data_IF_696781802024
#
_entry.id   IF_696781802024
#
_cell.length_a   1.000
_cell.length_b   1.000
_cell.length_c   1.000
_cell.angle_alpha   90.00
_cell.angle_beta   90.00
_cell.angle_gamma   90.00
#
_symmetry.space_group_name_H-M   'P 1'
#
loop_
_entity.id
_entity.type
_entity.pdbx_description
1 polymer ?
#
# COMPACT_ATOMS: atom_id res chain seq x y z
N UNK A 1 -0.16 38.34 -27.37
CA UNK A 1 -1.70 37.27 -28.20
C UNK A 1 -1.49 37.56 -29.34
N UNK A 2 -1.31 36.42 -29.98
CA UNK A 2 -0.93 36.26 -31.66
C UNK A 2 -2.17 36.32 -32.34
N UNK A 3 -3.57 37.32 -32.91
CA UNK A 3 -4.27 37.37 -33.51
C UNK A 3 -4.82 37.07 -34.54
N UNK A 4 -4.67 35.97 -35.02
CA UNK A 4 -4.73 35.27 -36.27
C UNK A 4 -5.74 34.14 -36.42
N UNK A 5 -6.60 34.15 -37.13
CA UNK A 5 -7.42 33.38 -37.01
C UNK A 5 -7.22 31.88 -37.81
N UNK A 6 -6.11 32.21 -38.63
CA UNK A 6 -5.33 30.49 -39.52
C UNK A 6 -4.57 30.12 -38.13
N UNK A 7 -4.03 30.22 -37.69
CA UNK A 7 -3.03 29.49 -36.48
C UNK A 7 -3.76 29.14 -35.77
N UNK A 8 -4.78 29.22 -35.45
CA UNK A 8 -5.89 28.60 -34.13
C UNK A 8 -6.36 27.41 -34.76
N UNK A 9 -6.98 27.85 -36.36
CA UNK A 9 -7.35 26.64 -36.93
C UNK A 9 -6.43 24.91 -37.39
N UNK A 10 -5.25 25.99 -38.01
CA UNK A 10 -3.88 24.89 -37.88
C UNK A 10 -3.62 23.84 -36.56
N UNK A 11 -3.77 24.83 -35.62
CA UNK A 11 -3.06 24.26 -34.34
C UNK A 11 -4.44 23.30 -34.04
N UNK A 12 -5.43 23.64 -34.10
CA UNK A 12 -6.98 22.73 -33.88
C UNK A 12 -6.88 21.30 -34.69
N UNK A 13 -6.49 21.47 -35.95
CA UNK A 13 -6.85 20.50 -36.81
C UNK A 13 -6.03 19.69 -36.96
N UNK A 14 -4.02 19.61 -36.38
CA UNK A 14 -3.41 19.94 -36.02
C UNK A 14 -3.48 18.47 -35.05
N UNK A 15 -4.30 19.28 -33.74
CA UNK A 15 -4.60 18.00 -32.58
C UNK A 15 -5.43 17.30 -33.10
N UNK A 16 -6.64 17.15 -33.36
CA UNK A 16 -7.31 16.06 -34.29
C UNK A 16 -6.72 15.07 -34.93
N UNK A 17 -5.73 15.74 -36.03
CA UNK A 17 -5.67 14.83 -36.95
C UNK A 17 -4.12 14.03 -35.95
N UNK A 18 -3.42 14.22 -35.10
CA UNK A 18 -2.86 13.34 -33.91
C UNK A 18 -3.38 12.84 -33.25
N UNK A 19 -4.98 12.99 -32.64
CA UNK A 19 -5.27 12.37 -31.64
C UNK A 19 -5.59 11.23 -32.11
N UNK A 20 -6.25 11.20 -33.89
CA UNK A 20 -7.03 9.86 -33.94
C UNK A 20 -5.56 8.69 -34.69
N UNK A 21 -4.64 9.15 -34.72
CA UNK A 21 -3.60 8.37 -35.20
C UNK A 21 -2.70 7.83 -33.75
N UNK A 22 -2.71 8.52 -32.78
CA UNK A 22 -2.33 8.10 -31.61
C UNK A 22 -2.79 7.00 -30.62
N UNK A 23 -3.77 6.21 -31.12
CA UNK A 23 -4.71 5.00 -30.31
C UNK A 23 -4.25 3.67 -31.06
N UNK A 24 -2.99 3.26 -30.51
CA UNK A 24 -1.83 2.25 -30.77
C UNK A 24 -2.73 1.18 -29.96
N UNK A 25 -3.49 0.46 -30.89
CA UNK A 25 -3.87 -1.00 -30.11
C UNK A 25 -2.69 -1.55 -29.18
N UNK A 26 -3.31 -1.48 -28.00
CA UNK A 26 -2.61 -1.92 -26.50
C UNK A 26 -2.51 -3.77 -26.96
N UNK A 27 -1.82 -4.64 -27.02
CA UNK A 27 -1.75 -6.26 -27.13
C UNK A 27 -1.65 -6.41 -25.97
N UNK A 28 -1.93 -7.92 -25.45
CA UNK A 28 -1.47 -8.46 -24.40
C UNK A 28 0.46 -8.63 -24.60
N UNK A 29 1.03 -8.79 -25.58
CA UNK A 29 2.49 -8.82 -25.78
C UNK A 29 3.31 -7.44 -25.07
N UNK A 30 2.15 -6.24 -25.27
CA UNK A 30 3.00 -4.88 -24.61
C UNK A 30 2.72 -5.36 -22.97
N UNK A 31 1.79 -5.73 -22.18
CA UNK A 31 1.47 -6.25 -20.79
C UNK A 31 2.55 -7.38 -20.64
N UNK A 32 2.78 -8.13 -21.30
CA UNK A 32 3.99 -9.04 -21.18
C UNK A 32 5.65 -8.41 -20.84
N UNK A 33 5.73 -8.08 -21.48
CA UNK A 33 6.44 -6.57 -21.40
C UNK A 33 7.16 -6.43 -20.45
N UNK A 34 5.58 -5.19 -19.74
CA UNK A 34 5.56 -4.62 -18.91
C UNK A 34 5.57 -5.59 -17.76
N UNK A 35 5.11 -6.73 -17.48
CA UNK A 35 5.80 -7.91 -16.29
C UNK A 35 6.67 -7.90 -16.12
N UNK A 36 7.86 -8.13 -17.83
CA UNK A 36 9.20 -8.76 -17.59
C UNK A 36 9.95 -7.42 -16.80
N UNK A 37 9.62 -6.09 -16.41
CA UNK A 37 10.14 -5.38 -15.45
C UNK A 37 9.98 -5.89 -13.96
N UNK A 38 8.64 -6.56 -13.78
CA UNK A 38 8.37 -6.85 -12.56
C UNK A 38 9.20 -8.10 -12.03
N UNK A 39 9.57 -9.12 -13.17
CA UNK A 39 9.96 -9.97 -12.80
C UNK A 39 11.88 -9.66 -12.70
N UNK A 40 12.35 -9.05 -13.50
CA UNK A 40 13.31 -8.55 -13.30
C UNK A 40 13.41 -7.81 -11.73
N UNK A 41 12.40 -7.22 -11.46
CA UNK A 41 12.61 -6.56 -9.30
C UNK A 41 12.44 -7.84 -8.61
N UNK A 42 11.51 -9.09 -9.13
CA UNK A 42 11.69 -10.01 -8.43
C UNK A 42 12.85 -10.98 -8.39
N UNK A 43 13.89 -10.89 -9.32
CA UNK A 43 15.41 -11.13 -9.05
C UNK A 43 16.24 -10.36 -8.87
N UNK A 44 16.37 -9.43 -8.94
CA UNK A 44 16.68 -8.36 -7.95
C UNK A 44 16.61 -8.33 -6.36
N UNK A 45 15.58 -8.84 -6.27
CA UNK A 45 15.10 -9.14 -4.72
C UNK A 45 15.66 -10.34 -4.62
N UNK A 46 15.45 -11.41 -4.95
CA UNK A 46 16.37 -12.75 -4.92
C UNK A 46 17.74 -12.50 -4.52
N UNK A 47 18.43 -12.40 -5.44
CA UNK A 47 19.88 -11.76 -5.30
C UNK A 47 20.20 -11.04 -4.24
N UNK A 48 19.21 -10.09 -3.98
CA UNK A 48 19.40 -9.06 -2.58
C UNK A 48 18.91 -9.85 -1.18
N UNK A 49 18.22 -11.31 -1.58
CA UNK A 49 17.77 -11.62 -0.27
C UNK A 49 16.73 -10.85 0.71
N UNK A 50 15.68 -9.54 -0.17
CA UNK A 50 15.13 -8.78 0.49
C UNK A 50 13.54 -10.01 1.05
N UNK A 51 13.55 -10.81 0.00
CA UNK A 51 12.29 -11.92 0.57
C UNK A 51 11.21 -11.06 0.45
N UNK A 52 11.06 -10.57 -0.85
CA UNK A 52 9.40 -9.97 -1.36
C UNK A 52 9.16 -9.96 -2.72
N UNK A 53 10.39 -11.22 -3.54
CA UNK A 53 10.23 -11.30 -4.58
C UNK A 53 9.19 -12.04 -4.94
N UNK A 54 8.66 -12.94 -4.56
CA UNK A 54 7.80 -13.73 -4.65
C UNK A 54 6.41 -13.49 -4.60
N UNK A 55 5.94 -12.43 -3.03
CA UNK A 55 4.93 -11.62 -3.01
C UNK A 55 4.51 -10.71 -4.38
N UNK A 56 5.87 -10.25 -4.77
CA UNK A 56 5.66 -9.15 -5.64
C UNK A 56 5.29 -9.58 -7.27
N UNK A 57 5.53 -11.04 -7.70
CA UNK A 57 5.26 -11.83 -8.48
C UNK A 57 3.99 -12.43 -8.54
N UNK A 58 2.84 -12.86 -6.85
CA UNK A 58 1.78 -13.42 -7.08
C UNK A 58 1.00 -12.16 -7.13
N UNK A 59 1.38 -10.82 -6.30
CA UNK A 59 0.35 -9.49 -6.60
C UNK A 59 0.42 -8.94 -8.04
N UNK A 60 1.53 -9.16 -8.68
CA UNK A 60 1.09 -8.79 -10.25
C UNK A 60 0.33 -9.95 -11.24
N UNK A 61 0.64 -11.19 -10.70
CA UNK A 61 -0.25 -12.04 -11.61
C UNK A 61 -1.89 -12.03 -11.03
N UNK A 62 -2.31 -11.74 -9.52
CA UNK A 62 -3.64 -11.33 -9.31
C UNK A 62 -3.86 -9.31 -9.89
N UNK A 63 -2.90 -9.26 -10.02
CA UNK A 63 -3.14 -7.52 -10.78
C UNK A 63 -4.23 -7.88 -12.07
N UNK A 64 -3.01 -8.36 -13.08
CA UNK A 64 -3.58 -9.00 -14.64
C UNK A 64 -4.82 -9.36 -14.62
N UNK A 65 -5.19 -10.60 -13.36
CA UNK A 65 -6.29 -11.61 -13.57
C UNK A 65 -7.21 -10.52 -13.00
N UNK A 66 -7.07 -9.90 -12.08
CA UNK A 66 -8.18 -8.78 -11.11
C UNK A 66 -8.58 -7.66 -12.77
N UNK A 67 -7.50 -7.11 -12.91
CA UNK A 67 -7.92 -6.10 -13.69
C UNK A 67 -8.47 -6.82 -15.25
N UNK A 68 -8.60 -7.76 -15.41
CA UNK A 68 -9.06 -8.83 -16.95
C UNK A 68 -10.84 -8.84 -16.02
N UNK A 69 -10.97 -9.37 -15.00
CA UNK A 69 -12.22 -9.79 -14.83
C UNK A 69 -12.61 -8.36 -14.61
N UNK A 70 -12.17 -7.60 -14.12
CA UNK A 70 -12.98 -6.26 -13.77
C UNK A 70 -13.39 -5.55 -15.10
N UNK A 71 -12.64 -5.31 -16.16
CA UNK A 71 -12.73 -4.77 -17.31
C UNK A 71 -13.97 -5.80 -18.11
N UNK A 72 -14.25 -7.27 -18.19
CA UNK A 72 -14.95 -7.99 -18.70
C UNK A 72 -16.45 -7.40 -17.86
N UNK A 73 -16.77 -7.41 -16.65
CA UNK A 73 -17.54 -7.27 -15.56
C UNK A 73 -18.28 -5.71 -15.48
N UNK A 74 -17.17 -4.86 -15.64
CA UNK A 74 -18.15 -3.32 -15.91
C UNK A 74 -18.90 -2.81 -16.97
N UNK A 75 -18.50 -3.65 -18.29
CA UNK A 75 -19.52 -3.57 -19.38
C UNK A 75 -20.66 -3.59 -18.94
N UNK A 76 -20.89 -4.96 -19.10
CA UNK A 76 -22.08 -5.33 -18.29
C UNK A 76 -23.02 -4.49 -17.67
N UNK A 77 -21.84 -3.96 -16.28
CA UNK A 77 -23.18 -3.28 -15.11
C UNK A 77 -22.79 -1.94 -15.63
N UNK A 78 -22.52 -1.12 -16.60
CA UNK A 78 -22.85 -0.12 -17.30
C UNK A 78 -24.03 0.24 -18.19
N UNK A 79 -24.58 -1.51 -18.91
CA UNK A 79 -25.38 -1.15 -19.38
C UNK A 79 -26.44 -1.75 -18.79
N UNK A 80 -26.28 -2.22 -17.70
CA UNK A 80 -27.60 -2.27 -16.89
C UNK A 80 -28.03 -1.25 -16.25
N UNK A 81 -27.75 -0.52 -16.42
CA UNK A 81 -28.12 0.83 -15.52
C UNK A 81 -29.02 0.67 -14.23
N UNK A 82 -28.77 0.14 -13.24
CA UNK A 82 -29.44 -0.33 -12.19
C UNK A 82 -28.95 -0.25 -11.24
N UNK A 83 -29.83 0.92 -9.99
CA UNK A 83 -29.12 1.49 -9.10
C UNK A 83 -29.03 0.27 -7.67
N UNK A 84 -29.19 -0.64 -7.65
CA UNK A 84 -29.50 -1.93 -6.48
C UNK A 84 -27.76 -2.86 -7.31
N UNK A 85 -27.80 -2.88 -8.25
CA UNK A 85 -26.12 -3.22 -8.67
C UNK A 85 -25.21 -2.64 -8.46
N UNK A 86 -25.51 -1.49 -8.76
CA UNK A 86 -24.17 -0.03 -8.15
C UNK A 86 -23.85 -0.28 -6.87
N UNK A 87 -24.73 0.05 -6.05
CA UNK A 87 -25.10 -0.60 -4.44
C UNK A 87 -24.93 -1.56 -3.88
N UNK A 88 -24.89 -2.99 -4.74
CA UNK A 88 -24.55 -4.23 -4.55
C UNK A 88 -22.60 -4.01 -4.62
N UNK A 89 -22.36 -3.72 -5.84
CA UNK A 89 -20.89 -3.52 -5.76
C UNK A 89 -19.92 -2.39 -5.27
N UNK A 90 -20.62 -1.92 -4.79
CA UNK A 90 -20.05 -1.01 -3.75
C UNK A 90 -19.93 -1.36 -2.65
N UNK A 91 -20.78 -2.00 -1.81
CA UNK A 91 -20.71 -3.21 -0.93
C UNK A 91 -19.86 -3.96 -0.76
N UNK A 92 -19.78 -4.88 -2.38
CA UNK A 92 -18.78 -6.08 -2.22
C UNK A 92 -17.61 -5.24 -2.48
N UNK A 93 -17.04 -4.30 -3.37
CA UNK A 93 -15.48 -3.48 -2.95
C UNK A 93 -15.07 -3.10 -1.53
N UNK A 94 -16.08 -2.98 -0.58
CA UNK A 94 -16.14 -3.02 1.00
C UNK A 94 -15.45 -4.37 1.43
N UNK A 95 -16.75 -4.93 1.28
CA UNK A 95 -16.44 -6.58 1.70
C UNK A 95 -14.94 -7.40 1.34
N UNK A 96 -14.85 -6.87 -0.03
CA UNK A 96 -13.61 -7.57 -0.20
C UNK A 96 -12.41 -6.73 -0.03
N UNK A 97 -12.56 -5.95 0.08
CA UNK A 97 -11.47 -4.74 0.78
C UNK A 97 -10.99 -5.17 2.38
N UNK A 98 -12.45 -5.55 2.93
CA UNK A 98 -12.11 -5.52 4.74
C UNK A 98 -10.96 -7.16 4.71
N UNK A 99 -11.34 -8.33 3.84
CA UNK A 99 -11.43 -9.05 4.14
C UNK A 99 -9.87 -9.55 3.54
N UNK A 100 -9.33 -8.01 2.04
CA UNK A 100 -7.88 -8.30 1.97
C UNK A 100 -7.04 -7.64 3.22
N UNK A 101 -7.95 -6.60 3.96
CA UNK A 101 -6.96 -6.06 4.99
C UNK A 101 -6.67 -7.30 6.36
N UNK A 102 -7.81 -8.19 6.50
CA UNK A 102 -7.72 -8.87 7.55
C UNK A 102 -6.92 -10.43 7.31
N UNK A 103 -6.95 -10.97 5.70
CA UNK A 103 -6.33 -11.90 5.33
C UNK A 103 -4.94 -11.74 5.28
N UNK A 104 -4.64 -10.54 4.74
CA UNK A 104 -3.57 -10.88 3.50
C UNK A 104 -2.63 -9.81 3.90
N UNK A 105 -2.90 -8.23 4.76
CA UNK A 105 -2.07 -7.39 4.79
C UNK A 105 -2.27 -7.17 6.43
N UNK A 106 -3.14 -7.42 7.08
CA UNK A 106 -2.09 -7.61 8.95
C UNK A 106 -1.53 -8.94 9.25
N UNK A 107 -0.54 -8.89 10.01
CA UNK A 107 0.40 -9.66 10.33
C UNK A 107 -0.16 -10.74 11.26
N UNK A 108 -0.89 -9.99 12.43
CA UNK A 108 -1.80 -10.63 13.86
C UNK A 108 -2.64 -9.50 13.77
N UNK A 109 -4.01 -10.84 14.11
CA UNK A 109 -5.02 -10.58 14.12
C UNK A 109 -5.86 -10.20 15.84
N UNK A 110 -6.84 -9.18 16.18
CA UNK A 110 -7.75 -9.69 17.40
C UNK A 110 -8.70 -9.40 17.12
N UNK A 111 -9.43 -10.30 18.08
CA UNK A 111 -10.89 -10.55 18.52
C UNK A 111 -12.07 -9.77 18.08
N UNK A 112 -12.97 -10.00 17.36
CA UNK A 112 -13.60 -9.37 16.20
C UNK A 112 -13.05 -7.93 15.17
N UNK A 113 -11.93 -8.15 14.80
CA UNK A 113 -11.06 -7.84 13.86
C UNK A 113 -11.99 -7.28 12.83
N UNK A 114 -12.43 -8.35 11.45
CA UNK A 114 -13.39 -8.31 10.65
C UNK A 114 -14.62 -7.49 10.76
N UNK A 115 -15.50 -7.60 11.54
CA UNK A 115 -16.84 -6.65 11.75
C UNK A 115 -16.20 -5.54 12.27
N UNK A 116 -15.34 -5.21 12.90
CA UNK A 116 -14.92 -3.78 13.72
C UNK A 116 -13.84 -2.65 11.98
N UNK A 117 -13.68 -3.39 11.12
CA UNK A 117 -12.77 -2.98 10.17
C UNK A 117 -13.83 -3.17 8.82
N UNK A 118 -14.84 -3.51 8.56
CA UNK A 118 -16.04 -3.74 7.94
C UNK A 118 -16.93 -2.44 7.99
N UNK A 119 -17.11 -2.18 9.58
CA UNK A 119 -18.35 -0.81 10.00
C UNK A 119 -17.06 0.37 9.99
N UNK A 120 -15.31 0.45 10.02
CA UNK A 120 -14.86 1.53 9.52
C UNK A 120 -15.00 1.63 8.40
N UNK A 121 -15.02 0.56 7.11
CA UNK A 121 -15.15 0.75 5.90
C UNK A 121 -15.96 1.50 5.15
N UNK A 122 -17.11 0.94 5.87
CA UNK A 122 -18.57 1.05 5.20
C UNK A 122 -19.26 2.83 5.39
N UNK A 123 -18.69 2.84 6.50
CA UNK A 123 -18.91 4.32 7.51
C UNK A 123 -18.24 5.47 7.45
N UNK A 124 -16.97 5.04 6.79
CA UNK A 124 -16.44 6.10 5.90
C UNK A 124 -16.66 6.13 4.60
N UNK A 125 -16.30 5.31 3.71
CA UNK A 125 -16.26 5.29 2.39
C UNK A 125 -17.76 5.47 1.40
N UNK A 126 -19.30 4.91 2.22
CA UNK A 126 -19.94 5.34 1.64
C UNK A 126 -20.79 6.59 2.13
N UNK A 127 -20.65 7.09 2.90
CA UNK A 127 -21.41 8.29 3.11
C UNK A 127 -20.09 9.70 2.08
N UNK A 128 -19.09 9.35 2.23
CA UNK A 128 -18.17 10.11 1.42
C UNK A 128 -18.37 9.97 0.06
N UNK A 129 -18.84 8.83 -0.72
CA UNK A 129 -19.00 8.49 -1.74
C UNK A 129 -20.25 9.07 -2.03
N UNK A 130 -21.35 8.78 -1.33
CA UNK A 130 -22.56 9.58 -1.84
C UNK A 130 -22.73 10.97 -1.88
N UNK A 131 -21.93 11.84 -0.36
CA UNK A 131 -21.70 13.32 -0.20
C UNK A 131 -20.92 13.93 -1.38
N UNK A 132 -19.82 13.21 -1.47
CA UNK A 132 -19.27 14.03 -3.05
C UNK A 132 -19.25 13.83 -4.32
N UNK A 133 -20.00 12.57 -4.40
CA UNK A 133 -20.60 12.49 -5.91
C UNK A 133 -22.03 13.50 -6.00
N UNK A 134 -22.83 13.42 -5.00
CA UNK A 134 -23.96 14.47 -5.08
C UNK A 134 -23.43 15.90 -5.22
N UNK A 135 -22.82 16.42 -4.11
CA UNK A 135 -22.72 17.87 -4.25
C UNK A 135 -21.11 18.24 -4.27
N UNK A 136 -19.94 17.42 -4.49
CA UNK A 136 -18.65 17.74 -5.09
C UNK A 136 -18.90 17.71 -6.78
N UNK A 137 -18.99 16.79 -6.90
CA UNK A 137 -19.22 16.89 -8.28
C UNK A 137 -20.08 16.84 -9.20
N UNK A 138 -21.46 17.27 -8.71
CA UNK A 138 -22.82 18.01 -9.18
C UNK A 138 -23.56 16.73 -9.82
N UNK A 139 -23.25 15.60 -10.07
CA UNK A 139 -23.78 14.10 -10.12
C UNK A 139 -25.10 13.75 -10.59
N UNK A 140 -25.92 14.24 -10.90
CA UNK A 140 -27.68 13.72 -11.14
C UNK A 140 -27.65 12.67 -12.26
N UNK A 141 -27.84 11.40 -11.91
CA UNK A 141 -27.93 10.70 -10.58
C UNK A 141 -26.55 10.54 -9.94
N UNK A 142 -26.21 10.60 -8.44
CA UNK A 142 -25.32 10.27 -8.15
C UNK A 142 -24.48 8.96 -7.95
N UNK A 143 -25.51 8.16 -8.76
CA UNK A 143 -25.37 6.45 -8.64
C UNK A 143 -24.82 6.10 -10.21
N UNK A 144 -24.50 7.51 -10.76
CA UNK A 144 -24.10 7.05 -12.21
C UNK A 144 -22.66 5.73 -12.44
N UNK A 145 -22.80 5.12 -12.92
CA UNK A 145 -21.87 3.66 -12.98
C UNK A 145 -20.69 4.27 -13.29
N UNK A 146 -20.58 4.49 -14.15
CA UNK A 146 -19.10 5.01 -15.53
C UNK A 146 -18.01 5.96 -14.50
N UNK A 147 -19.25 6.52 -13.36
CA UNK A 147 -18.73 7.09 -12.32
C UNK A 147 -18.22 7.06 -10.80
N UNK A 148 -19.34 6.34 -10.02
CA UNK A 148 -19.85 6.16 -8.95
C UNK A 148 -18.50 4.89 -8.74
N UNK A 149 -18.82 4.02 -9.25
CA UNK A 149 -18.00 2.08 -8.99
C UNK A 149 -16.63 2.78 -8.88
N UNK A 150 -15.69 3.73 -10.02
CA UNK A 150 -14.38 4.23 -9.74
C UNK A 150 -13.92 4.81 -8.78
N UNK A 151 -15.15 5.67 -8.19
CA UNK A 151 -14.72 6.46 -7.08
C UNK A 151 -14.86 5.52 -5.75
N UNK A 152 -15.76 4.69 -5.42
CA UNK A 152 -15.43 3.69 -4.24
C UNK A 152 -14.55 2.63 -4.29
N UNK A 153 -13.77 2.61 -5.69
CA UNK A 153 -12.74 1.78 -6.08
C UNK A 153 -11.59 2.41 -5.27
N UNK A 154 -11.21 3.68 -5.81
CA UNK A 154 -10.15 4.50 -5.51
C UNK A 154 -10.44 4.75 -3.70
N UNK A 155 -11.16 5.08 -3.10
CA UNK A 155 -11.55 5.04 -1.64
C UNK A 155 -11.50 4.05 -0.33
N UNK A 156 -11.74 2.98 -1.22
CA UNK A 156 -11.48 1.66 -0.78
C UNK A 156 -10.28 1.38 -0.88
N UNK A 157 -9.39 1.81 -2.00
CA UNK A 157 -7.85 1.03 -1.85
C UNK A 157 -6.62 2.01 -1.44
N UNK A 158 -7.00 3.62 -1.09
CA UNK A 158 -6.60 4.30 -0.29
C UNK A 158 -6.65 3.86 1.16
N UNK A 159 -7.98 3.56 1.78
CA UNK A 159 -8.33 3.05 3.20
C UNK A 159 -7.66 1.82 3.66
N UNK A 160 -7.91 0.91 2.48
CA UNK A 160 -7.15 -0.12 2.94
C UNK A 160 -5.86 -0.26 3.36
N UNK A 161 -5.24 1.02 2.60
CA UNK A 161 -3.38 0.94 2.93
C UNK A 161 -3.70 1.46 4.50
N UNK A 162 -4.44 2.96 4.43
CA UNK A 162 -4.51 3.35 5.73
C UNK A 162 -4.06 2.68 6.61
N UNK A 163 -5.84 2.11 6.72
CA UNK A 163 -6.20 0.88 8.02
C UNK A 163 -5.14 -0.15 8.21
N UNK A 164 -4.45 -0.90 6.99
CA UNK A 164 -3.19 -1.44 7.49
C UNK A 164 -2.00 -1.32 8.00
N UNK A 165 -1.39 -0.08 7.42
CA UNK A 165 -0.84 1.16 8.19
C UNK A 165 -0.94 1.01 10.01
N UNK A 166 -1.76 1.52 10.38
CA UNK A 166 -2.47 1.82 11.59
C UNK A 166 -2.53 0.68 12.39
N UNK A 167 -3.34 -0.14 11.77
CA UNK A 167 -3.38 -1.49 13.02
C UNK A 167 -2.11 -2.26 12.74
N UNK A 168 -1.80 -2.38 11.75
CA UNK A 168 -0.45 -3.31 12.05
C UNK A 168 0.35 -2.49 13.31
N UNK A 169 0.90 -1.35 13.15
CA UNK A 169 1.68 -0.15 14.00
C UNK A 169 0.94 -0.81 15.68
N UNK A 170 -0.23 -0.45 15.75
CA UNK A 170 -0.99 -0.28 16.90
C UNK A 170 -0.67 -1.79 17.76
N UNK A 171 -0.94 -3.06 16.69
CA UNK A 171 -0.34 -4.02 17.16
C UNK A 171 0.63 -4.66 17.21
N UNK A 172 1.94 -3.58 16.68
CA UNK A 172 3.23 -3.88 17.39
C UNK A 172 3.38 -3.35 18.25
N UNK A 173 2.96 -2.01 18.45
CA UNK A 173 3.35 -1.29 20.06
C UNK A 173 2.76 -2.05 21.03
N UNK A 174 1.75 -2.59 21.44
CA UNK A 174 1.54 -3.21 22.21
C UNK A 174 1.84 -4.69 22.41
N UNK A 175 2.67 -5.28 21.27
CA UNK A 175 3.50 -6.39 21.64
C UNK A 175 4.87 -6.08 22.20
N UNK A 176 5.57 -4.69 22.01
CA UNK A 176 6.85 -4.53 21.91
C UNK A 176 6.69 -3.66 23.18
N UNK A 177 6.23 -2.34 23.52
CA UNK A 177 5.73 -1.44 24.34
C UNK A 177 4.10 -1.65 25.27
N UNK A 178 4.14 -3.02 25.71
CA UNK A 178 3.42 -3.47 26.67
C UNK A 178 3.39 -2.73 28.04
N UNK A 179 4.63 -2.58 28.68
CA UNK A 179 4.88 -2.29 29.98
C UNK A 179 4.59 -0.83 30.23
N UNK A 180 5.07 -0.21 29.36
CA UNK A 180 4.64 1.54 29.41
C UNK A 180 3.34 1.44 29.29
N UNK A 181 2.65 0.78 28.61
CA UNK A 181 0.95 1.26 28.75
C UNK A 181 0.32 0.75 29.99
N UNK A 182 0.94 -0.44 30.61
CA UNK A 182 0.72 -0.59 32.12
C UNK A 182 0.97 -0.20 33.22
N UNK A 183 2.37 0.51 33.18
CA UNK A 183 2.90 1.68 33.82
C UNK A 183 1.78 2.88 34.05
N UNK A 184 1.32 3.62 32.85
CA UNK A 184 0.26 4.33 32.70
C UNK A 184 -0.85 4.35 33.14
N UNK A 185 -1.33 2.80 32.94
CA UNK A 185 -2.64 2.59 33.89
C UNK A 185 -2.58 2.15 35.67
N UNK A 186 -1.05 1.57 35.94
CA UNK A 186 -0.77 1.47 37.46
C UNK A 186 -0.64 2.84 38.09
N UNK A 187 -0.64 4.21 37.17
CA UNK A 187 -0.32 5.45 37.96
C UNK A 187 -2.13 5.85 37.85
N UNK A 188 -2.59 4.91 37.21
CA UNK A 188 -3.97 5.77 37.43
C UNK A 188 -4.89 6.84 36.09
N UNK A 189 -3.74 6.62 34.83
CA UNK A 189 -4.11 6.95 33.97
C UNK A 189 -5.67 6.49 33.20
N UNK A 190 -6.38 7.37 32.57
CA UNK A 190 -7.56 6.58 31.72
C UNK A 190 -7.14 5.53 30.75
N UNK A 191 -7.58 4.75 29.65
CA UNK A 191 -8.00 4.24 29.27
C UNK A 191 -7.43 4.79 27.41
N UNK A 192 -7.75 5.66 27.39
CA UNK A 192 -7.73 6.88 26.18
C UNK A 192 -6.83 7.50 26.61
N UNK A 193 -6.65 8.21 27.81
CA UNK A 193 -4.99 8.74 27.70
C UNK A 193 -3.63 7.76 27.88
N UNK A 194 -3.48 6.81 28.57
CA UNK A 194 -2.36 6.05 27.91
C UNK A 194 -2.53 5.43 26.83
N UNK A 195 -3.20 5.68 25.55
CA UNK A 195 -3.53 4.60 24.01
C UNK A 195 -3.40 5.99 23.43
N UNK A 196 -3.20 7.54 24.11
CA UNK A 196 -3.17 8.39 22.77
C UNK A 196 -1.73 8.58 22.31
N UNK A 197 -0.68 8.70 22.99
CA UNK A 197 0.42 8.89 22.02
C UNK A 197 0.51 7.50 21.17
N UNK A 198 -0.03 6.41 21.11
CA UNK A 198 0.59 5.32 20.24
C UNK A 198 -0.60 5.93 18.87
N UNK A 199 -2.05 5.98 19.31
CA UNK A 199 -3.14 6.49 18.17
C UNK A 199 -2.67 7.55 17.33
N UNK A 200 -2.25 8.53 18.34
CA UNK A 200 -1.71 9.96 17.31
C UNK A 200 -0.76 9.15 16.44
N UNK A 201 0.23 8.28 16.77
CA UNK A 201 1.48 8.11 16.14
C UNK A 201 0.69 6.57 14.78
N UNK A 202 0.58 6.15 15.34
CA UNK A 202 -0.68 4.95 14.40
C UNK A 202 -1.64 5.90 13.10
N UNK A 203 -2.08 6.68 13.45
CA UNK A 203 -2.81 7.98 12.39
C UNK A 203 -1.89 8.77 11.83
N UNK A 204 -0.87 9.33 12.13
CA UNK A 204 0.47 10.09 11.31
C UNK A 204 0.73 9.16 10.13
N UNK A 205 1.39 7.78 10.98
CA UNK A 205 1.73 7.10 10.03
C UNK A 205 0.88 6.54 8.88
N UNK A 206 -0.34 6.47 9.15
CA UNK A 206 -1.31 5.88 7.73
C UNK A 206 -1.81 7.27 6.76
N UNK A 207 -1.40 8.17 7.38
CA UNK A 207 -1.88 9.55 6.96
C UNK A 207 -1.08 10.18 6.05
N UNK A 208 0.54 9.76 6.45
CA UNK A 208 1.84 10.36 5.36
C UNK A 208 1.81 10.19 4.53
N UNK A 209 1.30 9.45 3.92
CA UNK A 209 1.50 8.83 2.53
C UNK A 209 0.04 9.48 1.35
N UNK A 210 -0.85 9.72 1.99
CA UNK A 210 -1.64 10.61 1.16
C UNK A 210 -1.19 12.08 1.49
N UNK A 211 -0.52 12.65 2.42
CA UNK A 211 -0.30 13.90 2.51
C UNK A 211 1.39 13.99 1.16
N UNK A 212 2.22 13.15 1.23
CA UNK A 212 2.84 12.99 0.49
C UNK A 212 2.46 12.93 -1.01
N UNK A 213 1.27 12.35 -1.04
CA UNK A 213 1.00 12.41 -2.58
C UNK A 213 0.41 13.77 -2.66
N UNK A 214 -0.12 14.47 -2.22
CA UNK A 214 -1.20 15.73 -2.08
C UNK A 214 0.07 16.71 -2.47
N UNK A 215 1.39 16.62 -1.95
CA UNK A 215 1.95 17.65 -1.70
C UNK A 215 2.90 17.89 -3.38
N UNK A 216 3.11 16.60 -4.22
CA UNK A 216 3.98 16.41 -5.22
C UNK A 216 2.44 16.09 -6.38
N UNK A 217 1.39 16.30 -6.39
CA UNK A 217 -0.10 16.22 -7.21
C UNK A 217 0.44 17.59 -8.21
N UNK A 218 0.46 17.81 -9.31
CA UNK A 218 0.36 18.94 -9.84
C UNK A 218 1.44 19.46 -10.33
N UNK A 219 2.75 19.18 -10.06
CA UNK A 219 4.00 19.56 -9.81
C UNK A 219 5.18 18.69 -10.23
N UNK A 220 5.12 17.48 -9.92
CA UNK A 220 5.76 16.21 -10.39
C UNK A 220 4.65 15.08 -11.05
N UNK A 221 4.02 15.18 -10.65
CA UNK A 221 3.25 13.77 -10.92
C UNK A 221 1.88 14.28 -11.43
N UNK A 222 1.08 13.60 -12.43
CA UNK A 222 0.07 14.04 -13.33
C UNK A 222 -0.74 12.14 -13.03
N UNK A 223 -1.71 12.52 -12.32
CA UNK A 223 -2.34 11.30 -12.09
C UNK A 223 -2.65 10.56 -13.37
N UNK A 224 -3.07 9.06 -13.43
CA UNK A 224 -3.35 8.80 -14.06
C UNK A 224 -4.92 8.77 -14.79
N UNK A 225 -6.18 8.93 -13.68
CA UNK A 225 -6.87 9.51 -13.69
C UNK A 225 -7.38 11.03 -14.57
N UNK A 226 -6.77 11.75 -14.31
CA UNK A 226 -6.57 13.51 -15.00
C UNK A 226 -6.03 13.24 -16.30
N UNK A 227 -5.00 12.32 -16.82
CA UNK A 227 -4.16 11.91 -17.92
C UNK A 227 -5.48 11.28 -18.57
N UNK A 228 -5.77 10.38 -18.38
CA UNK A 228 -7.24 9.40 -18.68
C UNK A 228 -8.43 10.46 -19.28
N UNK A 229 -9.21 11.03 -18.11
CA UNK A 229 -9.80 12.09 -18.86
C UNK A 229 -9.20 13.03 -19.75
N UNK A 230 -8.52 13.76 -19.72
CA UNK A 230 -8.26 14.85 -20.72
C UNK A 230 -7.75 13.93 -22.10
N UNK A 231 -7.39 12.57 -22.50
CA UNK A 231 -7.73 11.95 -23.40
C UNK A 231 -8.79 11.24 -23.79
N UNK A 232 -9.54 11.24 -22.62
CA UNK A 232 -10.76 11.03 -23.01
C UNK A 232 -11.88 12.10 -23.46
N UNK A 233 -11.14 13.22 -24.11
CA UNK A 233 -11.58 14.32 -24.86
C UNK A 233 -11.94 15.99 -23.43
N UNK A 234 -12.10 15.60 -22.29
CA UNK A 234 -11.67 16.55 -21.20
C UNK A 234 -11.37 17.76 -20.82
N UNK A 235 -11.49 18.90 -20.63
CA UNK A 235 -11.18 20.19 -20.99
C UNK A 235 -10.12 20.03 -19.56
N UNK A 236 -8.87 20.44 -19.78
CA UNK A 236 -7.76 20.25 -18.57
C UNK A 236 -8.20 21.23 -17.52
N UNK A 237 -8.53 21.82 -17.45
CA UNK A 237 -9.06 22.83 -16.30
C UNK A 237 -10.30 21.75 -15.22
N UNK A 238 -11.45 20.94 -16.73
CA UNK A 238 -12.31 19.99 -15.47
C UNK A 238 -11.49 18.82 -14.75
N UNK A 239 -10.77 17.80 -15.77
CA UNK A 239 -9.99 17.08 -15.39
C UNK A 239 -8.96 17.73 -13.90
N UNK A 240 -8.58 18.84 -13.91
CA UNK A 240 -7.63 18.91 -12.82
C UNK A 240 -8.21 19.40 -11.54
N UNK A 241 -10.37 19.85 -11.68
CA UNK A 241 -10.89 20.37 -10.75
C UNK A 241 -11.30 18.67 -9.65
N UNK A 242 -11.80 17.76 -11.18
CA UNK A 242 -12.49 16.63 -10.24
C UNK A 242 -11.27 16.02 -10.08
N UNK A 243 -9.54 15.38 -10.31
CA UNK A 243 -8.89 15.33 -9.57
C UNK A 243 -8.48 16.04 -8.07
N UNK A 244 -8.58 16.97 -7.90
CA UNK A 244 -8.25 17.83 -6.56
C UNK A 244 -9.99 17.22 -5.89
N UNK A 245 -11.21 17.16 -5.79
CA UNK A 245 -12.28 16.87 -5.48
C UNK A 245 -11.90 15.40 -4.72
N UNK A 246 -11.26 14.45 -5.92
CA UNK A 246 -11.40 12.95 -5.27
C UNK A 246 -10.09 12.89 -4.46
N UNK A 247 -9.41 13.50 -4.47
CA UNK A 247 -7.80 13.56 -3.38
C UNK A 247 -8.16 13.77 -2.10
N UNK A 248 -9.60 14.72 -1.75
CA UNK A 248 -9.68 15.28 -0.56
C UNK A 248 -10.93 14.41 -0.33
N UNK A 249 -11.23 13.73 -1.35
CA UNK A 249 -12.19 12.42 -0.84
C UNK A 249 -11.70 11.21 -0.51
N UNK A 250 -10.33 10.94 -0.90
CA UNK A 250 -9.63 9.87 -0.64
C UNK A 250 -9.24 10.25 1.10
N UNK A 251 -8.58 11.40 1.31
CA UNK A 251 -7.87 12.14 2.85
C UNK A 251 -8.86 12.00 3.25
N UNK A 252 -10.17 12.34 3.34
CA UNK A 252 -11.52 12.43 4.33
C UNK A 252 -11.38 10.85 4.77
N UNK A 253 -12.29 10.01 3.50
CA UNK A 253 -12.82 8.61 3.64
C UNK A 253 -10.95 7.71 4.53
N UNK A 254 -9.80 8.03 4.72
CA UNK A 254 -8.64 7.30 4.86
C UNK A 254 -8.70 7.77 6.31
N UNK A 255 -9.00 8.90 6.74
CA UNK A 255 -8.71 9.37 8.08
C UNK A 255 -10.01 8.83 8.76
N UNK A 256 -11.17 8.96 8.27
CA UNK A 256 -12.23 8.75 9.04
C UNK A 256 -12.14 7.07 9.24
N UNK A 257 -11.68 6.11 8.18
CA UNK A 257 -11.97 4.78 8.30
C UNK A 257 -10.43 4.31 9.49
N UNK A 258 -9.37 5.14 9.16
CA UNK A 258 -8.57 4.80 10.28
C UNK A 258 -8.47 5.13 11.87
N UNK A 259 -9.38 6.60 11.76
CA UNK A 259 -9.79 6.94 13.33
C UNK A 259 -10.97 6.21 14.01
N UNK A 260 -11.86 5.40 12.90
CA UNK A 260 -13.07 4.92 13.44
C UNK A 260 -12.03 3.06 13.62
N UNK A 261 -11.30 2.74 12.61
CA UNK A 261 -10.33 1.27 13.40
C UNK A 261 -9.36 1.15 14.64
N UNK A 262 -8.76 2.50 14.89
CA UNK A 262 -8.00 2.68 15.97
C UNK A 262 -8.16 3.41 16.87
N UNK A 263 -9.61 3.55 17.17
CA UNK A 263 -10.37 3.31 18.23
C UNK A 263 -11.17 2.10 18.78
N UNK A 264 -11.70 1.41 17.19
CA UNK A 264 -12.58 -0.06 17.52
C UNK A 264 -10.89 -1.00 18.04
N UNK A 265 -9.65 -1.05 17.49
CA UNK A 265 -8.73 -1.58 18.25
C UNK A 265 -8.41 -1.63 19.41
N UNK A 266 -8.31 0.01 19.73
CA UNK A 266 -7.61 -0.19 21.16
C UNK A 266 -8.66 -0.13 22.03
N UNK A 267 -9.83 -0.02 21.94
CA UNK A 267 -11.28 -0.29 22.68
C UNK A 267 -11.56 -1.97 22.89
N UNK A 268 -11.07 -2.67 21.70
CA UNK A 268 -11.06 -4.48 21.99
C UNK A 268 -9.85 -4.70 22.57
N UNK A 269 -8.84 -4.09 22.65
CA UNK A 269 -7.56 -4.53 23.02
C UNK A 269 -7.25 -4.37 24.45
N UNK A 270 -7.98 -2.97 24.85
CA UNK A 270 -7.87 -2.77 26.23
C UNK A 270 -9.19 -2.55 26.77
N UNK A 271 -9.64 -3.34 28.02
CA UNK A 271 -10.72 -3.51 28.41
C UNK A 271 -11.20 -2.58 29.39
N UNK A 272 -12.65 -2.14 29.49
CA UNK A 272 -12.98 -1.56 30.51
C UNK A 272 -12.94 -1.44 31.80
N UNK A 273 -11.99 -2.82 32.35
CA UNK A 273 -11.29 -2.86 33.63
C UNK A 273 -9.89 -2.35 33.64
N UNK A 274 -9.37 -1.63 32.65
CA UNK A 274 -7.97 -1.45 32.50
C UNK A 274 -7.14 -2.74 32.30
N UNK A 275 -7.33 -3.72 31.78
CA UNK A 275 -6.40 -4.66 32.02
C UNK A 275 -6.30 -4.61 30.41
N UNK A 276 -4.97 -4.96 29.73
CA UNK A 276 -4.50 -5.61 28.54
C UNK A 276 -4.94 -7.09 28.23
N UNK A 277 -5.92 -7.14 27.34
CA UNK A 277 -6.25 -8.79 27.28
C UNK A 277 -4.98 -8.97 25.94
N UNK A 278 -3.96 -9.55 26.63
CA UNK A 278 -3.27 -10.54 25.46
C UNK A 278 -3.43 -11.48 25.09
N UNK A 279 -5.35 -12.62 25.50
CA UNK A 279 -5.44 -13.26 25.16
C UNK A 279 -6.20 -13.60 23.48
N UNK A 280 -6.49 -12.07 23.58
CA UNK A 280 -7.11 -11.59 21.83
C UNK A 280 -6.19 -11.49 20.82
N UNK A 281 -4.95 -11.40 20.77
CA UNK A 281 -3.85 -11.34 19.73
C UNK A 281 -3.63 -12.50 19.53
N UNK A 282 -4.22 -12.91 18.24
CA UNK A 282 -3.74 -14.30 17.46
C UNK A 282 -2.65 -14.03 16.48
N UNK A 283 -1.58 -14.71 16.86
CA UNK A 283 -0.31 -14.56 16.09
C UNK A 283 -0.47 -15.87 14.93
N UNK A 284 -0.84 -14.76 13.63
CA UNK A 284 -0.80 -15.73 12.40
C UNK A 284 0.06 -16.73 12.40
N UNK A 285 1.63 -16.70 13.12
CA UNK A 285 2.80 -17.12 12.88
C UNK A 285 2.47 -18.00 13.63
N UNK A 286 2.06 -18.45 14.51
CA UNK A 286 1.70 -19.40 15.75
C UNK A 286 0.98 -20.57 14.96
N UNK A 287 -0.24 -20.48 14.21
CA UNK A 287 -0.75 -20.95 13.37
C UNK A 287 0.07 -21.46 12.30
N UNK A 288 0.67 -21.51 11.65
CA UNK A 288 1.94 -22.06 10.39
C UNK A 288 2.72 -22.59 11.14
N UNK A 289 3.15 -22.36 12.20
CA UNK A 289 4.11 -23.79 12.92
C UNK A 289 3.28 -24.33 13.77
N UNK A 290 2.17 -24.64 14.07
CA UNK A 290 1.29 -25.55 14.72
C UNK A 290 0.51 -26.56 13.58
N UNK A 291 0.39 -25.98 12.08
CA UNK A 291 0.33 -26.84 10.77
C UNK A 291 1.05 -27.45 10.38
N UNK A 292 2.52 -26.66 10.37
CA UNK A 292 3.55 -27.68 10.03
C UNK A 292 4.25 -28.59 11.41
N UNK A 293 3.31 -28.49 12.41
CA UNK A 293 3.82 -29.52 14.06
C UNK A 293 2.85 -30.96 13.03
N UNK A 294 1.42 -30.29 13.35
CA UNK A 294 0.72 -31.44 13.00
C UNK A 294 1.39 -32.21 11.35
N UNK A 295 1.37 -31.34 10.59
CA UNK A 295 1.98 -31.93 9.11
C UNK A 295 3.11 -32.82 9.33
N UNK A 296 4.12 -32.57 10.02
CA UNK A 296 5.26 -33.09 10.50
C UNK A 296 5.15 -34.24 11.43
N UNK A 297 4.32 -34.29 12.44
CA UNK A 297 3.65 -35.56 13.11
C UNK A 297 2.65 -36.74 12.89
N UNK A 298 2.23 -35.75 11.36
CA UNK A 298 1.34 -37.34 11.20
C UNK A 298 2.26 -37.85 9.30
N UNK A 299 3.56 -37.66 9.51
CA UNK A 299 4.63 -38.10 8.60
C UNK A 299 5.69 -38.50 9.23
N UNK A 300 5.75 -39.36 10.34
CA UNK A 300 6.52 -39.86 11.16
C UNK A 300 6.58 -41.72 10.91
N UNK A 301 6.49 -42.44 9.46
CA UNK A 301 6.94 -43.49 9.53
C UNK A 301 7.77 -43.12 7.83
N UNK A 302 9.67 -43.15 7.79
CA UNK A 302 10.25 -43.69 6.57
C UNK A 302 10.51 -42.80 5.72
N UNK A 303 11.56 -41.81 6.10
CA UNK A 303 12.43 -41.42 5.08
C UNK A 303 13.24 -39.96 5.80
N UNK A 304 14.30 -40.87 7.26
CA UNK A 304 15.10 -39.90 7.45
C UNK A 304 16.78 -40.86 6.97
N UNK A 305 16.71 -40.80 6.23
CA UNK A 305 18.28 -40.71 5.82
C UNK A 305 18.98 -40.48 4.49
N UNK A 306 18.02 -39.90 3.54
CA UNK A 306 18.19 -39.41 2.37
C UNK A 306 18.27 -37.97 1.87
N UNK A 307 17.93 -36.72 3.01
CA UNK A 307 17.97 -35.57 2.82
C UNK A 307 19.43 -34.52 3.40
N UNK A 308 19.72 -35.21 4.77
CA UNK A 308 21.00 -34.53 4.54
C UNK A 308 22.06 -34.76 3.98
N UNK A 309 22.42 -35.32 3.28
CA UNK A 309 23.61 -35.02 2.71
C UNK A 309 23.58 -34.06 1.08
N UNK A 310 22.32 -33.58 0.52
CA UNK A 310 22.25 -32.34 -0.18
C UNK A 310 22.47 -31.32 0.43
N UNK A 311 22.08 -30.74 1.47
CA UNK A 311 22.25 -29.45 1.50
C UNK A 311 23.33 -29.11 2.51
N UNK A 312 24.09 -30.54 2.93
CA UNK A 312 25.37 -29.85 3.42
C UNK A 312 26.63 -29.96 1.75
N UNK A 313 26.13 -30.12 1.08
CA UNK A 313 27.32 -29.89 0.00
C UNK A 313 26.84 -29.12 -0.79
N UNK A 314 25.46 -28.26 -0.77
CA UNK A 314 25.32 -26.88 -1.06
C UNK A 314 25.97 -25.65 -0.61
N UNK A 315 25.49 -26.08 0.64
CA UNK A 315 26.51 -25.04 1.53
C UNK A 315 28.23 -25.06 1.50
N UNK A 316 28.63 -26.13 1.36
CA UNK A 316 30.10 -26.01 0.62
C UNK A 316 30.76 -25.41 -0.92
N UNK A 317 29.67 -25.34 -1.64
CA UNK A 317 29.92 -24.68 -3.04
C UNK A 317 29.95 -23.41 -2.87
N UNK A 318 28.31 -22.87 -2.09
CA UNK A 318 28.14 -21.42 -1.94
C UNK A 318 29.39 -20.90 -0.82
N UNK A 319 29.70 -21.13 -0.09
CA UNK A 319 30.91 -20.92 0.63
C UNK A 319 32.09 -20.83 0.19
N UNK A 320 32.90 -21.43 -0.94
CA UNK A 320 34.00 -21.41 -1.88
C UNK A 320 34.05 -20.55 -2.97
N UNK A 321 32.17 -20.17 -3.45
CA UNK A 321 31.78 -19.35 -4.19
C UNK A 321 31.72 -17.71 -3.93
N UNK A 322 31.59 -17.79 -2.68
CA UNK A 322 31.82 -16.43 -1.88
C UNK A 322 33.32 -15.89 -1.65
N UNK A 323 33.85 -16.94 -1.50
CA UNK A 323 35.70 -16.87 -1.15
C UNK A 323 36.53 -16.19 -2.24
N UNK A 324 35.85 -17.21 -3.39
CA UNK A 324 36.42 -16.65 -4.60
C UNK A 324 35.78 -15.08 -5.35
N UNK A 325 34.81 -15.16 -4.85
CA UNK A 325 34.18 -13.52 -5.07
C UNK A 325 35.04 -12.07 -4.09
N UNK A 326 35.48 -12.58 -2.82
CA UNK A 326 35.73 -11.78 -1.74
C UNK A 326 37.62 -11.14 -2.19
N UNK A 327 38.00 -12.63 -2.63
CA UNK A 327 40.00 -12.82 -3.03
C UNK A 327 40.08 -11.38 -4.43
N UNK A 328 39.17 -11.30 -5.35
CA UNK A 328 39.42 -10.70 -6.68
C UNK A 328 39.20 -9.34 -6.74
N UNK A 329 39.01 -8.99 -5.25
CA UNK A 329 38.80 -6.72 -4.76
C UNK A 329 40.00 -6.67 -4.01
N UNK A 330 40.36 -7.40 -3.09
CA UNK A 330 40.90 -6.70 -1.72
C UNK A 330 42.24 -6.71 -2.30
N UNK A 331 43.28 -7.21 -3.21
CA UNK A 331 44.37 -7.56 -3.49
C UNK A 331 44.97 -6.45 -4.27
N UNK A 332 44.25 -5.84 -4.46
CA UNK A 332 45.18 -4.60 -6.15
C UNK A 332 45.21 -2.94 -5.03
N UNK A 333 44.61 -2.63 -4.01
CA UNK A 333 43.98 -0.89 -4.09
C UNK A 333 44.95 -1.14 -2.32
N UNK A 334 46.24 -2.00 -1.62
CA UNK A 334 46.71 -1.57 -0.47
C UNK A 334 48.23 -2.33 -1.03
N UNK A 335 48.96 -1.14 -1.99
CA UNK A 335 50.17 -1.16 -2.06
C UNK A 335 50.51 -0.17 -3.53
N UNK A 336 49.67 1.70 -2.98
CA UNK A 336 50.28 2.74 -3.46
C UNK A 336 50.20 3.75 -2.66
N UNK A 337 49.99 4.04 -1.45
CA UNK A 337 49.36 5.43 -0.68
C UNK A 337 50.83 5.54 0.86
N UNK A 338 51.51 4.74 0.71
CA UNK A 338 52.43 4.88 1.47
C UNK A 338 53.69 5.88 1.07
N UNK A 339 53.66 7.03 0.85
CA UNK A 339 54.05 8.04 0.56
C UNK A 339 54.18 9.77 1.12
N UNK A 340 55.01 9.83 2.28
CA UNK A 340 54.88 11.12 2.54
C UNK A 340 53.89 12.20 3.43
N UNK A 341 53.78 12.44 4.83
CA UNK A 341 54.87 12.69 5.68
C UNK A 341 54.48 13.44 6.46
N UNK A 342 55.02 13.26 7.76
CA UNK A 342 55.07 13.75 9.38
C UNK A 342 54.92 15.75 9.24
N UNK A 343 54.06 16.46 10.07
CA UNK A 343 54.30 17.37 11.14
C UNK A 343 53.21 17.90 12.16
N UNK A 344 53.60 17.75 13.14
CA UNK A 344 52.88 18.02 14.24
C UNK A 344 53.03 20.03 14.24
N UNK A 345 51.98 20.54 15.29
CA UNK A 345 51.97 21.77 15.82
C UNK A 345 50.62 22.12 16.20
N UNK A 346 50.19 22.28 17.21
CA UNK A 346 50.24 22.98 18.55
C UNK A 346 50.23 24.55 18.33
N UNK A 347 49.10 25.37 18.36
CA UNK A 347 48.86 26.67 19.89
C UNK A 347 47.15 26.75 19.95
N UNK A 348 46.68 27.12 20.65
CA UNK A 348 45.77 28.04 21.45
C UNK A 348 45.10 28.80 21.11
N UNK A 349 44.07 28.99 21.59
CA UNK A 349 42.76 30.05 21.90
C UNK A 349 43.70 31.28 21.87
N UNK A 350 43.21 32.54 21.35
CA UNK A 350 42.00 33.42 22.26
C UNK A 350 40.95 33.85 21.66
N UNK A 351 39.94 34.14 22.17
CA UNK A 351 39.02 35.25 22.92
C UNK A 351 39.18 36.45 22.08
N UNK A 352 37.56 36.80 22.04
CA UNK A 352 37.37 38.35 21.92
C UNK A 352 37.44 39.26 19.96
N UNK A 353 36.46 39.99 20.00
CA UNK A 353 36.70 40.44 18.81
C UNK A 353 34.86 40.77 18.95
#
# INVERSE_FOLDING_TARGET
MPSDPLSSHYFLTRLTETGTSLQKNLSWHNVLIAFAFISFNALVSWVLEIGIGKSLLISAVRCIVQLTLVATILQQVFMAENKWIVAGIAILLNVLGTMEVVVNKVKCRYEYMLPSVLIAMLGSTIPISIIGTRYAMAVDPFWEPMQYIPIVGMLCGATISGITVSTNYILKEFQENRDKVEIYLAFGASRIEACKPIAIAALRLALTPTINSMSVLGIIAIPGMMTGAILGGSSVQQAARLQMIIIFMISSSTTLATVFTTFSCIAVIVDAKHRIRCDRIIDNSSSAHLSKKRSSSSFGSGKEGRRGKSLKRERGFFGRMVERVGRGRVGKQIMKEDGVGFTKQSERRPLLG
#
